data_IF_767782875878
#
_entry.id   IF_767782875878
#
_cell.length_a   1.000
_cell.length_b   1.000
_cell.length_c   1.000
_cell.angle_alpha   90.00
_cell.angle_beta   90.00
_cell.angle_gamma   90.00
#
_symmetry.space_group_name_H-M   'P 1'
#
loop_
_entity.id
_entity.type
_entity.pdbx_description
1 polymer ?
#
# COMPACT_ATOMS: atom_id res chain seq x y z
N UNK A 1 3.37 18.42 17.96
CA UNK A 1 3.97 18.14 16.30
C UNK A 1 2.95 17.66 15.69
N UNK A 2 2.44 18.59 14.93
CA UNK A 2 1.32 17.75 13.29
C UNK A 2 2.12 17.02 12.74
N UNK A 3 1.36 15.62 12.54
CA UNK A 3 2.13 14.82 11.79
C UNK A 3 1.98 15.17 10.27
N UNK A 4 2.91 14.40 9.32
CA UNK A 4 3.13 14.71 7.73
C UNK A 4 1.79 13.97 7.42
N UNK A 5 1.44 13.51 7.83
CA UNK A 5 0.33 12.56 7.56
C UNK A 5 -0.66 13.09 8.10
N UNK A 6 -1.07 13.80 8.63
CA UNK A 6 -2.27 14.67 9.55
C UNK A 6 -2.31 16.34 8.76
N UNK A 7 -1.15 16.63 7.97
CA UNK A 7 -1.06 17.63 6.93
C UNK A 7 -1.33 17.35 5.34
N UNK A 8 -1.79 16.31 5.32
CA UNK A 8 -2.27 15.76 4.19
C UNK A 8 -3.87 15.69 3.94
N UNK A 9 -4.39 16.62 2.95
CA UNK A 9 -5.79 16.37 2.69
C UNK A 9 -5.94 14.97 2.73
N UNK A 10 -7.96 15.15 3.42
CA UNK A 10 -8.05 13.61 3.58
C UNK A 10 -8.00 12.72 2.25
N UNK A 11 -8.61 13.07 1.58
CA UNK A 11 -8.32 12.12 -0.09
C UNK A 11 -6.88 11.25 -0.13
N UNK A 12 -5.97 12.29 -0.06
CA UNK A 12 -4.73 11.79 -0.01
C UNK A 12 -4.10 11.40 0.99
N UNK A 13 -4.71 11.05 2.69
CA UNK A 13 -4.46 10.63 3.64
C UNK A 13 -4.91 8.88 3.02
N UNK A 14 -6.43 8.91 2.83
CA UNK A 14 -7.14 7.50 2.59
C UNK A 14 -5.94 7.01 1.18
N UNK A 15 -5.62 7.60 0.31
CA UNK A 15 -4.78 7.48 -0.92
C UNK A 15 -3.53 7.01 -0.09
N UNK A 16 -2.70 7.50 0.85
CA UNK A 16 -1.57 7.04 1.09
C UNK A 16 -1.35 5.84 1.85
N UNK A 17 -2.51 5.82 2.44
CA UNK A 17 -2.79 4.57 3.89
C UNK A 17 -3.43 3.17 2.61
N UNK A 18 -3.63 3.59 1.72
CA UNK A 18 -4.26 2.37 0.48
C UNK A 18 -2.97 2.18 0.06
N UNK A 19 -2.28 2.80 -0.55
CA UNK A 19 -0.68 2.68 -1.27
C UNK A 19 0.27 1.66 -0.46
N UNK A 20 0.25 2.20 0.77
CA UNK A 20 0.93 1.28 1.85
C UNK A 20 0.57 0.10 1.85
N UNK A 21 -0.84 -0.10 2.40
CA UNK A 21 -1.37 -1.43 2.81
C UNK A 21 -1.64 -2.32 1.62
N UNK A 22 -1.66 -1.68 0.08
CA UNK A 22 -1.28 -2.53 -0.66
C UNK A 22 0.46 -2.86 -0.87
N UNK A 23 0.92 -1.88 -0.74
CA UNK A 23 2.69 -2.15 -0.68
C UNK A 23 3.19 -3.35 -0.18
N UNK A 24 2.32 -3.15 1.63
CA UNK A 24 2.85 -4.09 2.41
C UNK A 24 2.10 -5.50 1.86
N UNK A 25 1.07 -5.63 1.67
CA UNK A 25 0.40 -7.25 1.20
C UNK A 25 1.21 -7.38 -0.33
N UNK A 26 1.60 -6.61 -0.84
CA UNK A 26 2.23 -7.57 -2.18
C UNK A 26 3.42 -7.87 -1.73
N UNK A 27 4.20 -7.30 -0.41
CA UNK A 27 5.08 -8.16 -0.08
C UNK A 27 5.73 -9.37 0.78
N UNK A 28 4.02 -9.09 1.68
CA UNK A 28 3.93 -10.13 2.54
C UNK A 28 3.60 -11.49 1.14
N UNK A 29 2.63 -11.14 0.56
CA UNK A 29 2.18 -12.44 -0.14
C UNK A 29 3.67 -13.41 -1.19
N UNK A 30 4.53 -12.45 -1.51
CA UNK A 30 5.68 -13.38 -2.14
C UNK A 30 5.88 -14.55 -0.86
N UNK A 31 6.07 -14.59 0.25
CA UNK A 31 6.25 -15.53 1.38
C UNK A 31 5.05 -16.53 1.69
N UNK A 32 4.00 -16.19 1.16
CA UNK A 32 2.31 -17.07 1.04
C UNK A 32 2.55 -18.44 1.37
N UNK A 33 3.59 -19.49 0.43
CA UNK A 33 3.72 -20.54 0.50
C UNK A 33 4.38 -20.99 2.04
N UNK A 34 4.82 -20.02 2.25
CA UNK A 34 5.95 -20.55 3.29
C UNK A 34 5.26 -20.04 5.01
N UNK A 35 4.07 -18.81 5.17
CA UNK A 35 3.50 -18.33 5.80
C UNK A 35 2.74 -19.34 7.09
N UNK A 36 2.33 -20.11 6.62
CA UNK A 36 2.06 -20.93 7.84
C UNK A 36 3.08 -22.42 8.36
N UNK A 37 3.95 -22.34 8.06
CA UNK A 37 4.98 -22.93 8.63
C UNK A 37 6.15 -22.16 9.48
N UNK A 38 5.50 -20.34 9.36
CA UNK A 38 6.05 -19.59 10.01
C UNK A 38 5.98 -19.44 11.58
N UNK A 39 6.88 -18.94 12.85
CA UNK A 39 6.73 -18.76 13.80
C UNK A 39 5.70 -17.81 14.07
N UNK A 40 5.42 -16.78 14.95
CA UNK A 40 4.74 -15.71 14.74
C UNK A 40 5.76 -14.70 14.84
N UNK A 41 7.04 -15.15 15.43
CA UNK A 41 8.05 -13.88 15.41
C UNK A 41 8.46 -13.63 14.02
N UNK A 42 8.93 -14.69 13.26
CA UNK A 42 9.20 -15.38 12.18
C UNK A 42 8.35 -14.15 10.73
N UNK A 43 6.72 -14.25 11.39
CA UNK A 43 5.85 -13.55 10.13
C UNK A 43 6.22 -12.01 10.41
N UNK A 44 6.34 -11.84 12.11
CA UNK A 44 6.52 -10.51 12.20
C UNK A 44 7.98 -10.09 11.98
N UNK A 45 8.96 -10.30 11.79
CA UNK A 45 10.72 -10.43 11.33
C UNK A 45 9.77 -9.76 9.51
N UNK A 46 9.04 -10.46 8.75
CA UNK A 46 8.74 -10.70 7.66
C UNK A 46 8.22 -9.09 7.42
N UNK A 47 6.78 -9.16 8.14
CA UNK A 47 6.12 -7.68 8.32
C UNK A 47 6.85 -6.50 8.42
N UNK A 48 7.73 -6.58 9.47
CA UNK A 48 8.49 -5.43 9.04
C UNK A 48 9.11 -5.09 8.36
N UNK A 49 10.25 -6.01 7.45
CA UNK A 49 10.97 -5.76 6.29
C UNK A 49 9.76 -5.48 4.85
N UNK A 50 8.09 -6.04 5.26
CA UNK A 50 7.39 -5.68 4.33
C UNK A 50 7.06 -4.02 4.00
N UNK A 51 6.66 -3.41 5.66
CA UNK A 51 6.75 -2.42 5.85
C UNK A 51 7.86 -1.62 4.89
N UNK A 52 8.83 -1.54 5.59
CA UNK A 52 10.15 -1.13 5.47
C UNK A 52 10.31 -1.22 3.55
N UNK A 53 10.06 -2.32 2.99
CA UNK A 53 10.01 -2.04 1.70
C UNK A 53 8.61 -1.65 0.73
N UNK A 54 8.04 -1.14 1.39
CA UNK A 54 6.66 -0.54 0.81
C UNK A 54 6.26 0.80 1.07
N UNK A 55 7.51 1.39 2.05
CA UNK A 55 7.85 2.62 1.90
C UNK A 55 9.03 3.30 1.34
N UNK A 56 9.67 2.23 0.65
CA UNK A 56 11.57 2.17 -0.04
C UNK A 56 11.05 2.78 -1.14
N UNK A 57 10.21 1.24 -1.74
CA UNK A 57 10.42 0.87 -3.13
C UNK A 57 8.75 1.55 -3.64
N UNK A 58 8.93 3.28 -4.13
CA UNK A 58 7.69 3.81 -4.45
C UNK A 58 8.04 4.26 -6.05
N UNK A 59 7.12 4.49 -6.60
CA UNK A 59 7.08 4.53 -8.07
C UNK A 59 8.25 5.40 -8.37
N UNK A 60 8.73 5.51 -9.67
CA UNK A 60 9.67 6.59 -10.33
C UNK A 60 8.96 7.13 -10.43
N UNK A 61 7.89 7.81 -10.77
CA UNK A 61 7.04 8.87 -11.26
C UNK A 61 5.84 8.50 -10.63
N UNK A 62 5.68 9.27 -8.89
CA UNK A 62 4.57 9.93 -8.16
C UNK A 62 3.66 11.01 -8.53
N UNK A 63 2.29 10.81 -9.10
CA UNK A 63 1.42 12.07 -9.39
C UNK A 63 0.53 11.62 -8.61
N UNK A 64 -1.08 12.66 -8.57
CA UNK A 64 -2.08 12.66 -7.83
C UNK A 64 -2.98 13.08 -9.24
N UNK A 65 -4.01 12.35 -9.21
CA UNK A 65 -5.07 12.12 -10.33
C UNK A 65 -6.17 12.50 -9.64
N UNK A 66 -7.34 12.96 -10.18
CA UNK A 66 -8.92 12.32 -9.53
C UNK A 66 -9.61 11.32 -10.05
N UNK A 67 -9.44 10.15 -9.07
CA UNK A 67 -10.66 9.55 -9.08
C UNK A 67 -11.91 9.24 -8.52
N UNK A 68 -13.14 9.10 -9.16
CA UNK A 68 -14.30 8.91 -8.65
C UNK A 68 -14.93 10.54 -7.35
N UNK A 69 -14.33 11.43 -7.99
CA UNK A 69 -14.31 12.72 -7.78
C UNK A 69 -13.63 12.84 -5.99
N UNK A 70 -12.40 11.85 -5.72
CA UNK A 70 -11.67 12.26 -4.70
C UNK A 70 -9.88 12.21 -5.38
N UNK A 71 -9.23 13.30 -4.47
CA UNK A 71 -7.83 13.32 -4.82
C UNK A 71 -7.17 12.08 -4.41
N UNK A 72 -5.96 11.52 -5.53
CA UNK A 72 -5.38 10.01 -4.99
C UNK A 72 -3.93 10.05 -5.50
N UNK A 73 -3.30 9.28 -4.98
CA UNK A 73 -2.09 9.04 -5.28
C UNK A 73 -1.70 8.44 -6.77
N UNK A 74 -1.40 7.90 -7.60
CA UNK A 74 -0.95 7.16 -8.52
C UNK A 74 0.91 6.96 -9.02
N UNK A 75 1.11 6.01 -9.61
CA UNK A 75 2.34 5.72 -10.42
C UNK A 75 1.50 6.53 -11.99
N UNK A 76 2.80 7.11 -12.19
CA UNK A 76 2.23 7.78 -13.57
C UNK A 76 2.48 7.25 -14.49
N UNK A 77 3.57 6.26 -14.57
CA UNK A 77 4.00 5.12 -15.94
C UNK A 77 2.68 4.20 -15.67
N UNK A 78 2.35 3.62 -14.64
CA UNK A 78 1.51 2.32 -14.56
C UNK A 78 0.15 3.08 -15.07
N UNK A 79 -0.48 4.40 -15.23
CA UNK A 79 -1.79 5.39 -15.49
C UNK A 79 -1.79 5.04 -16.83
N UNK A 80 0.05 5.61 -17.36
CA UNK A 80 -0.08 5.96 -18.75
C UNK A 80 -0.18 4.48 -19.16
N UNK A 81 0.21 3.26 -18.92
CA UNK A 81 0.18 2.10 -19.37
C UNK A 81 -0.57 1.38 -19.82
N UNK A 82 -2.14 1.86 -18.66
CA UNK A 82 -3.70 1.39 -18.48
C UNK A 82 -4.35 2.03 -19.20
N UNK A 83 -3.91 3.72 -19.88
CA UNK A 83 -4.63 4.17 -21.09
C UNK A 83 -5.86 4.99 -20.42
N UNK A 84 -6.33 5.81 -20.87
CA UNK A 84 -8.05 6.44 -20.40
C UNK A 84 -7.29 8.17 -20.37
N UNK A 85 -8.71 8.59 -20.08
CA UNK A 85 -8.42 10.32 -19.72
C UNK A 85 -7.91 10.05 -18.32
N UNK A 86 -7.38 11.23 -17.55
CA UNK A 86 -7.13 11.34 -16.48
C UNK A 86 -7.29 12.59 -16.29
N UNK A 87 -8.49 13.04 -15.33
CA UNK A 87 -8.54 14.72 -14.86
C UNK A 87 -7.46 14.73 -13.77
N UNK A 88 -7.16 16.38 -13.48
CA UNK A 88 -6.65 16.69 -12.44
C UNK A 88 -5.68 16.28 -11.98
N UNK A 89 -4.45 15.62 -13.17
CA UNK A 89 -3.37 14.73 -13.09
C UNK A 89 -2.56 16.35 -12.51
N UNK A 90 -1.57 15.87 -11.19
CA UNK A 90 -0.52 16.84 -10.84
C UNK A 90 0.57 15.80 -10.93
N UNK A 91 1.70 16.15 -10.98
CA UNK A 91 3.44 15.18 -11.15
C UNK A 91 4.01 16.50 -10.34
N UNK A 92 3.90 16.81 -9.29
CA UNK A 92 4.73 17.79 -8.61
C UNK A 92 5.85 16.87 -7.79
N UNK A 93 6.89 17.40 -8.07
CA UNK A 93 8.12 16.43 -7.73
C UNK A 93 8.28 16.14 -5.80
N UNK A 94 7.56 16.85 -5.27
CA UNK A 94 7.32 17.06 -3.81
C UNK A 94 6.30 15.46 -3.40
N UNK A 95 5.48 14.56 -4.44
CA UNK A 95 4.63 14.32 -4.52
C UNK A 95 5.06 12.99 -3.71
N UNK A 96 6.34 12.70 -4.21
CA UNK A 96 6.58 11.36 -4.15
C UNK A 96 7.51 11.57 -2.49
N UNK A 97 7.98 12.69 -1.88
CA UNK A 97 8.44 12.80 -1.05
C UNK A 97 6.93 12.42 0.21
N UNK A 98 6.03 13.66 -0.06
CA UNK A 98 5.09 13.28 0.74
C UNK A 98 4.33 12.01 0.72
N UNK A 99 4.60 11.14 -0.19
CA UNK A 99 3.91 9.88 -0.37
C UNK A 99 4.52 8.87 1.01
N UNK A 100 5.89 9.43 0.61
CA UNK A 100 7.23 7.92 1.14
C UNK A 100 7.09 8.39 2.62
N UNK A 101 6.66 9.59 3.02
CA UNK A 101 6.82 10.36 4.11
C UNK A 101 5.65 10.01 5.73
N UNK A 102 4.29 10.07 4.61
CA UNK A 102 3.07 9.64 5.42
C UNK A 102 3.36 8.00 4.91
N UNK A 103 3.81 6.77 4.57
CA UNK A 103 3.79 5.79 4.20
C UNK A 103 5.06 5.49 5.54
N UNK A 104 6.15 6.34 6.15
CA UNK A 104 6.98 6.03 6.90
C UNK A 104 6.43 6.16 8.41
N UNK A 105 5.32 6.94 8.18
CA UNK A 105 4.89 7.27 9.19
C UNK A 105 3.56 6.55 9.75
N UNK A 106 2.78 6.17 8.75
CA UNK A 106 1.84 4.99 9.04
C UNK A 106 2.69 3.58 9.90
N UNK A 107 3.78 3.85 9.04
CA UNK A 107 4.55 1.94 9.58
C UNK A 107 5.13 2.45 10.77
N UNK A 108 5.81 3.52 11.44
CA UNK A 108 6.22 3.79 12.68
C UNK A 108 4.85 3.42 13.48
N UNK A 109 3.62 4.05 13.51
CA UNK A 109 2.66 4.17 14.33
C UNK A 109 1.87 3.03 14.28
N UNK A 110 1.65 2.57 13.36
CA UNK A 110 0.46 1.02 13.35
C UNK A 110 1.32 -0.09 12.59
N UNK A 111 2.88 0.30 12.72
CA UNK A 111 3.80 -1.10 12.33
C UNK A 111 3.65 -2.30 13.34
N UNK A 112 2.99 -2.30 14.78
CA UNK A 112 3.30 -3.10 15.61
C UNK A 112 1.27 -3.80 15.57
N UNK A 113 0.78 -3.11 14.94
CA UNK A 113 -0.94 -3.18 15.11
C UNK A 113 -0.85 -4.52 13.65
N UNK A 114 -0.38 -3.94 12.63
CA UNK A 114 -0.56 -4.73 11.71
C UNK A 114 0.77 -5.82 11.78
N UNK A 115 1.74 -5.87 12.33
CA UNK A 115 2.58 -6.86 12.73
C UNK A 115 1.69 -8.29 13.55
N UNK A 116 0.56 -7.36 14.38
CA UNK A 116 -0.11 -8.71 15.37
C UNK A 116 -1.29 -9.47 14.59
N UNK A 117 -1.83 -8.46 13.94
CA UNK A 117 -2.53 -8.87 12.86
C UNK A 117 -2.23 -10.14 11.92
N UNK A 118 -0.93 -9.62 11.26
CA UNK A 118 -0.26 -10.47 10.31
C UNK A 118 -0.32 -11.88 10.99
N UNK A 119 0.25 -11.53 12.19
CA UNK A 119 1.02 -13.16 12.72
C UNK A 119 -0.44 -13.72 13.87
N UNK A 120 -1.73 -13.52 13.65
CA UNK A 120 -2.72 -14.01 14.29
C UNK A 120 -3.37 -14.68 12.80
N UNK A 121 -3.06 -14.49 11.51
CA UNK A 121 -3.97 -15.61 10.38
C UNK A 121 -2.81 -16.69 9.97
N UNK A 122 -3.80 -17.43 9.85
CA UNK A 122 -3.23 -18.75 9.15
C UNK A 122 -2.54 -18.30 7.39
N UNK A 123 -3.09 -17.71 6.89
CA UNK A 123 -3.01 -17.29 5.45
C UNK A 123 -2.67 -15.44 5.44
N UNK A 124 -1.51 -15.06 5.01
CA UNK A 124 -1.29 -13.56 4.74
C UNK A 124 -2.32 -13.24 3.98
N UNK A 125 -3.45 -13.38 3.43
CA UNK A 125 -4.51 -12.68 2.44
C UNK A 125 -5.68 -13.01 2.93
N UNK A 126 -5.49 -13.65 4.21
CA UNK A 126 -6.81 -13.46 5.27
C UNK A 126 -7.12 -12.22 5.95
N UNK A 127 -5.96 -11.89 6.64
CA UNK A 127 -5.56 -10.51 6.91
C UNK A 127 -5.92 -9.40 5.86
N UNK A 128 -6.69 -8.33 6.83
CA UNK A 128 -7.93 -7.56 6.03
C UNK A 128 -6.99 -5.90 6.06
N UNK A 129 -5.67 -6.15 6.03
CA UNK A 129 -4.27 -4.97 6.35
C UNK A 129 -5.11 -3.43 5.93
N UNK A 130 -5.98 -3.28 4.61
CA UNK A 130 -6.22 -1.93 3.96
C UNK A 130 -7.74 -1.56 4.92
N UNK A 131 -8.91 -2.58 5.59
CA UNK A 131 -9.79 -1.68 6.34
C UNK A 131 -9.16 -1.77 7.61
N UNK A 132 -7.95 -2.91 8.25
CA UNK A 132 -7.74 -2.42 9.30
C UNK A 132 -6.48 -0.64 9.62
N UNK A 133 -6.03 -0.58 8.70
CA UNK A 133 -4.84 -0.20 8.37
C UNK A 133 -5.48 1.64 8.52
N UNK A 134 -6.44 1.38 7.38
CA UNK A 134 -7.27 2.84 7.15
C UNK A 134 -8.55 3.19 7.20
N UNK A 135 -9.19 2.00 8.10
CA UNK A 135 -10.75 2.69 8.27
C UNK A 135 -10.67 2.47 10.00
N UNK A 136 -10.30 1.21 10.71
CA UNK A 136 -9.81 1.03 12.22
C UNK A 136 -8.93 1.93 12.51
N UNK A 137 -7.69 1.40 12.48
CA UNK A 137 -6.18 2.33 12.96
C UNK A 137 -6.06 3.53 12.51
N UNK A 138 -5.98 4.16 11.74
CA UNK A 138 -5.88 5.57 11.03
C UNK A 138 -6.71 6.61 10.88
N UNK A 139 -7.98 6.13 10.45
CA UNK A 139 -9.91 6.68 10.28
C UNK A 139 -9.09 7.34 8.94
N UNK A 140 -8.41 7.18 8.41
CA UNK A 140 -8.10 7.81 6.98
C UNK A 140 -9.39 7.71 5.99
N UNK A 141 -10.00 6.68 5.89
CA UNK A 141 -10.94 6.27 5.19
C UNK A 141 -11.89 6.07 5.52
N UNK A 142 -12.16 6.76 6.27
CA UNK A 142 -13.74 6.59 7.35
C UNK A 142 -14.52 7.29 5.92
N UNK A 143 -15.31 6.65 5.32
CA UNK A 143 -16.22 7.24 4.13
C UNK A 143 -17.04 7.66 5.29
N UNK A 144 -17.37 9.06 5.39
CA UNK A 144 -18.63 9.87 5.77
C UNK A 144 -19.95 9.69 4.38
N UNK A 145 -20.46 8.94 4.64
CA UNK A 145 -22.23 8.22 4.80
C UNK A 145 -21.90 6.88 3.78
N UNK A 146 -23.06 5.87 4.28
CA UNK A 146 -23.61 4.35 4.54
C UNK A 146 -23.43 4.04 2.95
N UNK A 147 -23.29 3.00 3.11
CA UNK A 147 -23.78 1.85 2.12
C UNK A 147 -23.26 1.63 0.55
N UNK A 148 -22.66 0.50 0.44
CA UNK A 148 -22.83 -0.80 -0.52
C UNK A 148 -21.98 -0.58 -1.80
N UNK A 149 -21.13 -1.13 -2.36
CA UNK A 149 -21.08 -1.98 -3.06
C UNK A 149 -20.02 -3.27 -2.82
N UNK A 150 -20.42 -4.58 -2.56
CA UNK A 150 -19.52 -5.52 -3.47
C UNK A 150 -19.26 -5.27 -4.95
N UNK A 151 -18.30 -4.91 -5.44
CA UNK A 151 -17.49 -5.89 -6.39
C UNK A 151 -16.29 -4.66 -7.09
N UNK A 152 -15.21 -5.70 -6.52
CA UNK A 152 -14.29 -5.74 -7.87
C UNK A 152 -12.74 -7.12 -7.46
N UNK A 153 -13.40 -7.92 -8.62
CA UNK A 153 -12.26 -8.81 -9.03
C UNK A 153 -11.46 -8.43 -9.95
N UNK A 154 -10.52 -7.72 -9.27
CA UNK A 154 -9.42 -7.32 -10.11
C UNK A 154 -7.59 -7.26 -10.36
N UNK A 155 -7.81 -8.93 -9.65
CA UNK A 155 -6.20 -9.92 -10.10
C UNK A 155 -6.21 -10.15 -11.21
N UNK A 156 -5.71 -9.03 -11.79
CA UNK A 156 -5.06 -9.03 -12.98
C UNK A 156 -3.76 -9.82 -12.86
N UNK A 157 -3.50 -11.17 -12.69
CA UNK A 157 -2.30 -12.02 -13.05
C UNK A 157 -0.97 -11.22 -12.59
N UNK A 158 -0.91 -11.61 -11.24
CA UNK A 158 0.42 -11.16 -10.58
C UNK A 158 1.76 -12.13 -10.97
N UNK A 159 1.53 -13.57 -11.72
CA UNK A 159 2.25 -14.34 -11.95
C UNK A 159 3.41 -13.61 -12.93
N UNK A 160 3.17 -12.15 -14.09
CA UNK A 160 3.67 -11.88 -14.62
C UNK A 160 5.17 -10.60 -14.43
N UNK A 161 4.60 -9.87 -13.23
CA UNK A 161 5.30 -9.32 -12.52
C UNK A 161 6.79 -9.53 -11.54
N UNK A 162 6.40 -11.05 -10.96
CA UNK A 162 6.90 -11.29 -10.19
C UNK A 162 8.37 -12.49 -10.83
N UNK A 163 7.86 -12.61 -12.39
CA UNK A 163 8.83 -13.01 -13.17
C UNK A 163 10.27 -11.87 -13.75
N UNK A 164 9.17 -10.63 -13.92
CA UNK A 164 10.33 -9.59 -14.73
C UNK A 164 11.47 -8.71 -13.04
N UNK A 165 10.42 -9.19 -11.77
CA UNK A 165 11.20 -8.53 -10.76
C UNK A 165 12.38 -9.60 -10.12
N UNK A 166 12.39 -10.88 -10.32
CA UNK A 166 13.32 -12.22 -9.91
C UNK A 166 14.43 -11.66 -11.02
N UNK A 167 14.40 -11.17 -12.49
CA UNK A 167 15.45 -10.99 -13.19
C UNK A 167 16.21 -10.34 -12.59
N UNK A 168 15.55 -9.19 -12.07
CA UNK A 168 16.39 -7.35 -11.55
C UNK A 168 17.45 -8.29 -9.91
N UNK A 169 17.08 -9.07 -9.28
CA UNK A 169 17.32 -9.31 -8.02
C UNK A 169 18.44 -10.18 -8.65
N UNK A 170 18.59 -11.05 -9.63
CA UNK A 170 19.44 -11.77 -10.35
C UNK A 170 21.13 -11.30 -10.96
N UNK A 171 20.65 -9.85 -10.90
CA UNK A 171 21.77 -9.18 -12.17
C UNK A 171 22.75 -7.96 -11.17
N UNK A 172 22.45 -8.05 -10.19
CA UNK A 172 23.37 -7.34 -8.58
C UNK A 172 23.91 -7.98 -8.44
N UNK A 173 24.25 -9.17 -8.54
CA UNK A 173 25.08 -9.97 -7.68
C UNK A 173 26.45 -10.55 -8.46
#
# INVERSE_FOLDING_TARGET
DMSTFDALEHDLQCSACKFTAKGVRKWVHRKSKSWRKWSAEEKGKWVRKSLKNACSKLPGQVCTYVKDGKKVFGDFGALMAKGGSMSGLSMSGELKTQLGDACKELAREYGSEIEDGYESVKKPGKYKIEKDLCEELSGACLDGENKDDDDIDGLGDLSKFAEQMDKIAKDEL
#
